data_IF_337452125692
#
_entry.id   IF_337452125692
#
_cell.length_a   1.000
_cell.length_b   1.000
_cell.length_c   1.000
_cell.angle_alpha   90.00
_cell.angle_beta   90.00
_cell.angle_gamma   90.00
#
_symmetry.space_group_name_H-M   'P 1'
#
loop_
_entity.id
_entity.type
_entity.pdbx_description
1 polymer ?
#
# COMPACT_ATOMS: atom_id res chain seq x y z
N UNK A 1 1.85 21.26 9.63
CA UNK A 1 3.36 21.30 9.34
C UNK A 1 3.57 21.33 10.41
N UNK A 2 4.38 21.32 11.80
CA UNK A 2 5.14 21.12 12.29
C UNK A 2 4.41 19.57 13.26
N UNK A 3 3.54 19.52 13.60
CA UNK A 3 2.55 18.47 14.04
C UNK A 3 2.58 17.04 13.08
N UNK A 4 2.37 17.64 11.74
CA UNK A 4 2.87 16.93 10.61
C UNK A 4 4.30 16.23 10.68
N UNK A 5 5.14 17.02 10.87
CA UNK A 5 6.67 17.03 10.73
C UNK A 5 7.00 15.67 11.83
N UNK A 6 6.59 15.92 13.28
CA UNK A 6 6.42 15.33 14.01
C UNK A 6 6.09 13.54 13.90
N UNK A 7 4.87 13.40 13.41
CA UNK A 7 4.16 12.53 13.30
C UNK A 7 5.14 11.71 11.75
N UNK A 8 5.44 12.75 11.09
CA UNK A 8 6.17 11.78 10.25
C UNK A 8 7.23 11.03 10.57
N UNK A 9 7.97 12.11 11.74
CA UNK A 9 9.67 12.10 12.25
C UNK A 9 9.47 10.95 12.97
N UNK A 10 8.65 10.28 13.54
CA UNK A 10 8.36 9.35 14.82
C UNK A 10 7.89 7.88 13.81
N UNK A 11 7.60 8.13 13.28
CA UNK A 11 6.23 7.06 12.56
C UNK A 11 5.12 6.39 13.32
N UNK A 12 4.85 5.44 12.91
CA UNK A 12 3.74 5.01 13.54
C UNK A 12 2.31 5.54 13.43
N UNK A 13 1.85 5.81 12.12
CA UNK A 13 0.75 6.59 11.33
C UNK A 13 -0.83 5.98 12.46
N UNK A 14 -0.71 5.02 13.01
CA UNK A 14 -2.33 4.07 13.34
C UNK A 14 -2.26 4.61 14.50
N UNK A 15 -0.74 4.63 15.59
CA UNK A 15 -0.49 4.74 16.51
C UNK A 15 -0.92 6.66 16.98
N UNK A 16 -0.88 7.43 16.03
CA UNK A 16 -1.06 8.84 16.31
C UNK A 16 -2.71 9.26 15.99
N UNK A 17 -3.47 8.42 14.86
CA UNK A 17 -4.66 8.21 14.78
C UNK A 17 -5.66 8.01 15.96
N UNK A 18 -4.60 6.77 16.43
CA UNK A 18 -5.63 6.21 18.05
C UNK A 18 -5.40 7.66 18.64
N UNK A 19 -4.15 7.92 19.29
CA UNK A 19 -4.06 9.38 20.28
C UNK A 19 -5.14 10.66 20.07
N UNK A 20 -4.83 10.47 18.31
CA UNK A 20 -5.61 12.14 18.14
C UNK A 20 -7.45 11.48 18.21
N UNK A 21 -7.97 10.67 17.93
CA UNK A 21 -9.00 10.38 18.76
C UNK A 21 -9.84 10.51 19.77
N UNK A 22 -8.77 9.60 21.02
CA UNK A 22 -8.53 10.19 22.20
C UNK A 22 -8.54 11.67 22.87
N UNK A 23 -7.74 12.32 22.09
CA UNK A 23 -7.92 13.66 22.44
C UNK A 23 -9.10 14.20 22.28
N UNK A 24 -9.30 14.26 20.65
CA UNK A 24 -11.01 14.47 20.61
C UNK A 24 -12.20 14.47 21.54
N UNK A 25 -12.15 12.97 21.75
CA UNK A 25 -13.16 12.23 22.55
C UNK A 25 -12.75 13.40 23.71
N UNK A 26 -11.79 13.73 24.10
CA UNK A 26 -11.36 14.64 25.38
C UNK A 26 -11.51 15.98 25.36
N UNK A 27 -11.87 16.47 24.29
CA UNK A 27 -12.38 18.03 23.97
C UNK A 27 -13.45 17.56 23.52
N UNK A 28 -14.62 16.80 23.25
CA UNK A 28 -16.19 16.94 23.04
C UNK A 28 -16.47 16.87 24.18
N UNK A 29 -15.53 15.77 25.87
CA UNK A 29 -16.12 15.99 27.01
C UNK A 29 -15.92 17.44 27.69
N UNK A 30 -15.19 17.56 27.67
CA UNK A 30 -14.86 19.57 28.12
C UNK A 30 -15.96 20.17 27.84
N UNK A 31 -16.24 20.01 26.54
CA UNK A 31 -17.20 20.65 25.79
C UNK A 31 -18.41 20.55 26.35
N UNK A 32 -18.51 19.23 26.95
CA UNK A 32 -20.24 18.70 27.45
C UNK A 32 -20.06 18.78 28.75
N UNK A 33 -19.56 18.41 29.73
CA UNK A 33 -19.02 18.98 30.87
C UNK A 33 -19.17 19.88 31.57
N UNK A 34 -17.79 20.74 30.58
CA UNK A 34 -17.89 22.32 31.65
C UNK A 34 -18.13 23.18 30.89
N UNK A 35 -18.56 23.99 31.88
CA UNK A 35 -18.98 25.62 31.32
C UNK A 35 -17.39 26.57 31.54
N UNK A 36 -16.35 25.68 30.76
CA UNK A 36 -15.17 26.45 30.77
C UNK A 36 -15.06 27.15 29.79
N UNK A 37 -14.51 28.31 28.91
CA UNK A 37 -14.15 29.01 28.19
C UNK A 37 -13.77 28.22 26.95
N UNK A 38 -15.00 28.19 25.67
CA UNK A 38 -14.88 26.92 24.67
C UNK A 38 -13.46 27.32 23.80
N UNK A 39 -12.79 28.33 23.98
CA UNK A 39 -11.28 28.08 23.13
C UNK A 39 -10.32 27.39 23.91
N UNK A 40 -10.21 26.68 24.62
CA UNK A 40 -9.93 25.79 25.27
C UNK A 40 -9.86 24.41 24.95
N UNK A 41 -11.16 24.40 24.55
CA UNK A 41 -11.68 22.82 23.48
C UNK A 41 -11.27 22.73 22.69
N UNK A 42 -11.35 24.06 21.70
CA UNK A 42 -11.19 24.23 20.64
C UNK A 42 -10.18 23.86 19.92
N UNK A 43 -9.50 24.81 20.50
CA UNK A 43 -7.57 24.21 20.33
C UNK A 43 -7.23 22.94 20.40
N UNK A 44 -7.79 22.49 21.57
CA UNK A 44 -7.57 20.81 21.91
C UNK A 44 -7.99 19.65 20.67
N UNK A 45 -9.32 20.58 20.03
CA UNK A 45 -10.10 19.74 18.90
C UNK A 45 -8.92 19.79 17.72
N UNK A 46 -8.57 21.07 17.54
CA UNK A 46 -8.01 21.73 16.18
C UNK A 46 -6.44 20.76 16.25
N UNK A 47 -5.85 20.82 17.29
CA UNK A 47 -4.78 19.69 17.22
C UNK A 47 -4.97 18.74 17.24
N UNK A 48 -6.08 17.72 17.69
CA UNK A 48 -6.20 16.63 17.58
C UNK A 48 -6.32 16.35 15.98
N UNK A 49 -7.57 16.96 15.23
CA UNK A 49 -7.88 16.99 13.86
C UNK A 49 -6.40 17.49 12.89
N UNK A 50 -5.70 18.21 13.58
CA UNK A 50 -4.11 18.08 12.78
C UNK A 50 -3.42 16.95 12.91
N UNK A 51 -3.08 16.41 13.42
CA UNK A 51 -2.47 15.15 14.20
C UNK A 51 -3.15 13.91 13.04
N UNK A 52 -4.59 13.94 13.07
CA UNK A 52 -5.08 12.49 12.41
C UNK A 52 -5.07 12.82 11.00
N UNK A 53 -5.26 14.44 10.24
CA UNK A 53 -4.96 14.16 9.00
C UNK A 53 -3.87 13.89 8.44
N UNK A 54 -2.77 14.59 9.65
CA UNK A 54 -1.11 14.10 9.48
C UNK A 54 -0.52 12.61 8.93
N UNK A 55 -1.78 11.80 9.95
CA UNK A 55 -1.39 9.92 9.88
C UNK A 55 -2.41 9.78 9.38
N UNK A 56 -3.29 10.22 8.55
CA UNK A 56 -4.49 9.27 8.15
C UNK A 56 -4.22 9.80 6.58
N UNK A 57 -3.72 10.36 5.87
CA UNK A 57 -3.69 10.80 4.55
C UNK A 57 -2.63 9.80 3.89
N UNK A 58 -1.30 9.58 4.61
CA UNK A 58 -0.43 9.06 4.22
C UNK A 58 -0.68 7.47 4.22
N UNK A 59 -1.32 6.80 5.09
CA UNK A 59 -1.88 5.62 4.95
C UNK A 59 -2.19 4.83 3.90
N UNK A 60 -3.14 5.82 3.24
CA UNK A 60 -3.39 5.48 1.83
C UNK A 60 -2.34 5.30 0.88
N UNK A 61 -1.67 5.99 0.74
CA UNK A 61 -0.49 5.72 -0.06
C UNK A 61 0.41 5.01 0.40
N UNK A 62 0.59 4.20 1.59
CA UNK A 62 0.72 3.11 2.29
C UNK A 62 0.13 1.71 1.73
N UNK A 63 -0.83 1.79 1.54
CA UNK A 63 -1.49 0.29 1.16
C UNK A 63 -1.73 0.21 -0.07
N UNK A 64 -2.00 1.14 -1.31
CA UNK A 64 -2.33 1.45 -2.42
C UNK A 64 -0.97 1.78 -3.16
N UNK A 65 -0.60 0.54 -4.11
CA UNK A 65 0.03 0.33 -5.17
C UNK A 65 0.29 1.81 -5.96
N UNK A 66 1.08 2.16 -6.47
CA UNK A 66 1.33 4.03 -7.41
C UNK A 66 0.41 4.11 -7.95
N UNK A 67 0.67 2.95 -9.03
CA UNK A 67 -0.38 3.21 -10.20
C UNK A 67 -1.61 3.74 -10.25
N UNK A 68 -2.32 3.35 -8.74
CA UNK A 68 -3.97 3.39 -8.55
C UNK A 68 -3.91 4.55 -7.71
N UNK A 69 -3.03 5.29 -6.91
CA UNK A 69 -3.08 6.35 -6.12
C UNK A 69 -4.06 7.10 -6.42
N UNK A 70 -4.04 7.62 -7.94
CA UNK A 70 -5.04 9.31 -8.05
C UNK A 70 -6.49 8.83 -8.10
N UNK A 71 -6.83 7.11 -8.35
CA UNK A 71 -8.52 6.60 -8.28
C UNK A 71 -8.32 6.73 -6.87
N UNK A 72 -7.55 5.72 -5.62
CA UNK A 72 -7.73 5.76 -4.34
C UNK A 72 -7.96 7.27 -3.60
N UNK A 73 -7.06 8.16 -3.70
CA UNK A 73 -7.34 9.18 -3.09
C UNK A 73 -8.68 10.04 -3.38
N UNK A 74 -9.09 9.78 -4.87
CA UNK A 74 -10.47 10.50 -5.16
C UNK A 74 -11.67 9.73 -4.61
N UNK A 75 -11.32 8.31 -4.69
CA UNK A 75 -12.67 7.72 -3.63
C UNK A 75 -12.57 7.93 -2.55
N UNK A 76 -11.74 8.08 -1.66
CA UNK A 76 -11.18 8.63 -0.16
C UNK A 76 -11.75 10.04 0.08
N UNK A 77 -11.72 10.86 -1.21
CA UNK A 77 -12.25 12.10 -1.04
C UNK A 77 -13.94 12.24 -1.34
N UNK A 78 -13.82 11.96 -2.27
CA UNK A 78 -15.81 11.70 -2.49
C UNK A 78 -16.73 11.00 -1.44
N UNK A 79 -15.70 9.92 -0.60
CA UNK A 79 -16.48 9.15 0.27
C UNK A 79 -16.94 10.36 1.85
N UNK A 80 -15.58 11.29 2.28
CA UNK A 80 -15.74 11.82 2.76
C UNK A 80 -16.28 12.86 2.50
N UNK A 81 -16.35 13.61 1.63
CA UNK A 81 -17.20 14.85 1.34
C UNK A 81 -18.74 14.44 1.31
N UNK A 82 -19.07 12.79 0.95
CA UNK A 82 -20.65 12.40 0.95
C UNK A 82 -20.17 12.44 2.78
N UNK A 83 -19.80 12.04 3.47
CA UNK A 83 -19.43 11.71 4.93
C UNK A 83 -19.86 13.22 5.66
N UNK A 84 -19.05 13.91 5.31
CA UNK A 84 -19.36 15.69 5.82
C UNK A 84 -20.98 15.89 5.16
N UNK A 85 -21.23 15.99 4.00
CA UNK A 85 -23.16 16.36 4.05
C UNK A 85 -24.03 16.02 4.78
N UNK A 86 -23.71 14.45 4.91
CA UNK A 86 -24.92 13.57 5.62
C UNK A 86 -25.14 14.18 6.96
N UNK A 87 -23.13 14.10 7.30
CA UNK A 87 -23.07 14.17 9.00
C UNK A 87 -23.24 15.81 9.49
N UNK A 88 -23.47 16.64 8.65
CA UNK A 88 -23.63 17.99 8.99
C UNK A 88 -25.19 18.42 8.92
N UNK A 89 -25.76 17.19 7.81
CA UNK A 89 -27.36 17.68 7.84
C UNK A 89 -27.79 16.79 9.37
N UNK A 90 -27.27 15.85 9.03
CA UNK A 90 -27.74 15.17 10.48
C UNK A 90 -27.60 15.93 11.93
N UNK A 91 -26.40 16.83 12.11
CA UNK A 91 -26.39 17.89 13.08
C UNK A 91 -27.13 19.20 13.28
N UNK A 92 -27.05 19.18 12.13
CA UNK A 92 -28.39 20.36 11.94
C UNK A 92 -29.76 20.06 12.50
N UNK A 93 -30.29 19.30 12.18
CA UNK A 93 -31.59 18.16 12.36
C UNK A 93 -31.25 17.94 14.31
N UNK A 94 -30.29 17.57 14.92
CA UNK A 94 -30.28 17.32 16.11
C UNK A 94 -30.37 18.47 17.01
N UNK A 95 -29.45 19.53 16.71
CA UNK A 95 -29.29 20.78 17.26
C UNK A 95 -30.75 21.66 17.11
N UNK A 96 -31.36 21.49 15.83
CA UNK A 96 -32.49 22.04 16.08
C UNK A 96 -33.61 21.44 17.39
N UNK A 97 -32.82 20.31 17.56
CA UNK A 97 -34.21 19.66 18.30
C UNK A 97 -33.87 19.27 19.36
N UNK A 98 -32.47 19.46 19.65
CA UNK A 98 -32.03 18.74 20.92
C UNK A 98 -31.43 19.61 22.34
N UNK A 99 -30.96 20.79 21.80
CA UNK A 99 -30.17 21.75 21.12
C UNK A 99 -28.52 21.52 21.46
N UNK A 100 -27.26 21.80 22.14
CA UNK A 100 -26.14 21.46 22.02
C UNK A 100 -25.90 20.83 22.73
N UNK A 101 -26.48 20.43 23.82
CA UNK A 101 -26.29 19.08 24.80
C UNK A 101 -26.58 17.26 23.95
N UNK A 102 -27.34 17.65 22.80
CA UNK A 102 -27.73 16.61 22.27
C UNK A 102 -26.90 16.55 21.26
N UNK A 103 -26.32 17.78 20.77
CA UNK A 103 -25.43 17.50 19.52
C UNK A 103 -24.41 16.88 19.72
N UNK A 104 -23.71 17.07 21.07
CA UNK A 104 -22.23 16.79 21.72
C UNK A 104 -22.43 15.50 21.88
N UNK A 105 -23.44 15.02 22.14
CA UNK A 105 -23.91 13.43 22.69
C UNK A 105 -23.90 13.03 21.16
N UNK A 106 -24.35 13.30 19.93
CA UNK A 106 -24.29 12.70 18.79
C UNK A 106 -23.08 12.55 18.29
N UNK A 107 -21.88 13.91 18.17
CA UNK A 107 -20.68 13.98 18.26
C UNK A 107 -19.85 12.49 18.54
N UNK A 108 -19.96 12.35 20.30
CA UNK A 108 -19.39 11.76 20.81
C UNK A 108 -19.76 9.97 20.79
N UNK A 109 -21.00 9.51 20.44
CA UNK A 109 -21.03 8.35 19.51
C UNK A 109 -20.58 8.12 18.32
N UNK A 110 -20.75 9.32 17.87
CA UNK A 110 -19.51 9.08 16.01
C UNK A 110 -17.94 9.02 16.60
N UNK A 111 -17.81 9.74 17.63
CA UNK A 111 -16.69 9.32 18.13
C UNK A 111 -15.89 8.03 18.90
N UNK A 112 -16.68 6.91 19.42
CA UNK A 112 -17.11 5.86 20.05
C UNK A 112 -16.74 5.32 18.78
N UNK A 113 -17.65 4.87 17.91
CA UNK A 113 -17.55 4.20 16.61
C UNK A 113 -16.12 4.34 15.88
N UNK A 114 -15.94 5.76 16.36
CA UNK A 114 -14.41 5.58 15.48
C UNK A 114 -13.20 5.44 15.88
N UNK A 115 -13.39 5.51 17.37
CA UNK A 115 -12.58 4.81 18.36
C UNK A 115 -12.51 3.29 18.27
N UNK A 116 -13.32 2.45 18.26
CA UNK A 116 -13.68 1.06 18.38
C UNK A 116 -13.02 1.07 16.30
N UNK A 117 -13.49 1.57 15.15
CA UNK A 117 -12.19 1.25 14.16
C UNK A 117 -11.28 1.45 14.29
N UNK A 118 -10.73 2.06 14.88
CA UNK A 118 -9.07 2.50 15.15
C UNK A 118 -8.42 1.37 15.85
N UNK A 119 -9.00 0.86 17.29
CA UNK A 119 -8.85 -0.11 17.84
C UNK A 119 -8.54 -1.53 17.09
N UNK A 120 -9.74 -2.17 16.14
CA UNK A 120 -9.42 -2.98 14.99
C UNK A 120 -8.35 -2.66 13.88
N UNK A 121 -8.00 -1.73 13.76
CA UNK A 121 -7.02 -1.61 12.63
C UNK A 121 -5.84 -1.50 13.38
N UNK A 122 -5.02 -1.12 14.67
CA UNK A 122 -4.38 -1.34 15.49
C UNK A 122 -3.76 -2.89 15.50
N UNK A 123 -5.26 -3.54 16.20
CA UNK A 123 -5.11 -4.80 16.24
C UNK A 123 -4.70 -5.80 14.47
N UNK A 124 -5.36 -5.03 13.81
CA UNK A 124 -4.95 -5.96 12.49
C UNK A 124 -3.79 -5.29 12.10
N UNK A 125 -3.30 -4.49 12.65
CA UNK A 125 -1.87 -4.30 11.90
C UNK A 125 -0.36 -4.84 12.92
N UNK A 126 -0.82 -5.59 13.58
CA UNK A 126 -0.03 -6.28 14.92
C UNK A 126 -0.35 -7.62 14.31
N UNK A 127 -1.23 -8.28 13.91
CA UNK A 127 -1.44 -9.47 13.38
C UNK A 127 -0.74 -9.76 12.21
N UNK A 128 -0.67 -8.63 10.78
CA UNK A 128 -0.46 -8.91 9.79
C UNK A 128 1.17 -8.83 9.39
N UNK A 129 1.23 -8.39 9.46
CA UNK A 129 2.96 -7.87 9.13
C UNK A 129 3.40 -6.63 9.72
N UNK A 130 3.20 -5.74 10.60
CA UNK A 130 3.66 -4.26 10.90
C UNK A 130 4.06 -3.31 9.49
N UNK A 131 3.78 -3.49 8.85
CA UNK A 131 3.31 -2.47 7.96
C UNK A 131 3.10 -0.80 7.79
N UNK A 132 2.17 -0.93 8.49
CA UNK A 132 1.44 0.84 8.91
C UNK A 132 2.92 0.88 10.10
N UNK A 133 2.97 0.36 10.57
CA UNK A 133 3.69 0.55 12.16
C UNK A 133 5.39 1.17 11.57
N UNK A 134 5.98 0.45 10.73
CA UNK A 134 7.16 0.74 10.16
C UNK A 134 7.80 2.22 9.98
N UNK A 135 8.92 2.63 10.80
CA UNK A 135 9.57 3.95 10.71
C UNK A 135 9.51 3.92 9.83
N UNK A 136 9.73 5.63 9.18
CA UNK A 136 10.65 5.73 7.84
C UNK A 136 11.64 5.25 7.14
N UNK A 137 12.76 4.66 8.47
CA UNK A 137 13.95 3.81 7.64
C UNK A 137 13.71 3.04 7.14
N UNK A 138 12.95 2.13 8.52
CA UNK A 138 12.65 0.58 8.04
C UNK A 138 11.70 0.26 6.57
N UNK A 139 10.66 1.55 6.18
CA UNK A 139 9.70 1.43 4.89
C UNK A 139 10.96 1.86 3.79
N UNK A 140 11.80 3.03 3.84
CA UNK A 140 12.90 3.69 3.00
C UNK A 140 13.69 1.64 2.59
N UNK A 141 14.19 1.11 3.80
CA UNK A 141 15.07 -0.27 3.31
C UNK A 141 13.75 -1.24 2.79
N UNK A 142 12.30 -1.27 2.67
CA UNK A 142 11.28 -2.26 2.40
C UNK A 142 11.43 -1.84 0.46
N UNK A 143 11.18 -0.46 0.37
CA UNK A 143 11.21 -0.25 -1.12
C UNK A 143 11.69 -0.10 -1.37
N UNK A 144 13.09 0.09 -1.36
CA UNK A 144 14.46 -0.30 -1.50
C UNK A 144 14.59 -1.82 -2.14
N UNK A 145 14.64 -2.58 -1.12
CA UNK A 145 14.54 -3.73 -1.22
C UNK A 145 13.70 -4.47 -2.56
N UNK A 146 12.37 -3.81 -2.62
CA UNK A 146 11.35 -4.10 -3.56
C UNK A 146 11.39 -3.65 -4.71
N UNK A 147 11.90 -2.61 -5.01
CA UNK A 147 12.83 -1.88 -6.26
C UNK A 147 13.75 -3.04 -7.00
N UNK A 148 15.08 -3.40 -6.13
CA UNK A 148 15.92 -3.89 -6.38
C UNK A 148 14.94 -5.42 -7.06
N UNK A 149 14.28 -6.21 -6.19
CA UNK A 149 13.85 -7.35 -6.70
C UNK A 149 13.27 -7.06 -7.94
N UNK A 150 12.23 -5.98 -8.15
CA UNK A 150 11.61 -5.70 -9.31
C UNK A 150 12.64 -5.57 -10.77
N UNK A 151 13.59 -4.69 -9.93
CA UNK A 151 14.89 -4.65 -11.16
C UNK A 151 15.37 -5.81 -11.67
N UNK A 152 15.51 -6.85 -10.45
CA UNK A 152 16.40 -8.29 -10.93
C UNK A 152 15.16 -8.94 -12.01
N UNK A 153 14.08 -9.09 -11.47
CA UNK A 153 12.89 -9.80 -12.20
C UNK A 153 12.73 -9.22 -13.98
N UNK A 154 12.85 -8.07 -13.62
CA UNK A 154 12.70 -6.83 -15.11
C UNK A 154 14.04 -7.27 -16.21
N UNK A 155 15.21 -7.67 -15.16
CA UNK A 155 16.46 -7.89 -16.21
C UNK A 155 16.65 -9.34 -16.27
N UNK A 156 15.99 -10.26 -15.70
CA UNK A 156 15.47 -11.74 -16.14
C UNK A 156 14.84 -12.06 -16.96
N UNK A 157 13.76 -11.36 -17.12
CA UNK A 157 12.55 -11.60 -18.17
C UNK A 157 13.28 -10.68 -19.85
N UNK A 158 13.89 -9.64 -19.76
CA UNK A 158 14.64 -8.80 -20.97
C UNK A 158 15.91 -9.88 -21.42
N UNK A 159 16.64 -10.40 -20.03
CA UNK A 159 17.14 -11.74 -20.59
C UNK A 159 16.51 -12.69 -21.70
N UNK A 160 15.79 -13.09 -20.85
CA UNK A 160 14.85 -14.66 -21.64
C UNK A 160 14.19 -14.35 -22.94
N UNK A 161 13.62 -12.90 -23.10
CA UNK A 161 13.17 -12.31 -24.12
C UNK A 161 13.99 -12.56 -25.43
N UNK A 162 15.48 -12.13 -25.13
CA UNK A 162 16.42 -11.55 -26.13
C UNK A 162 17.20 -13.38 -26.34
N UNK A 163 17.31 -13.87 -25.26
CA UNK A 163 17.52 -15.55 -25.32
C UNK A 163 16.71 -16.40 -26.60
N UNK A 164 15.42 -16.03 -26.07
CA UNK A 164 14.51 -16.55 -26.86
C UNK A 164 14.22 -16.02 -28.76
N UNK A 165 14.80 -14.91 -28.61
CA UNK A 165 14.46 -14.31 -29.99
C UNK A 165 16.08 -14.53 -30.62
N UNK A 166 16.85 -14.78 -30.33
CA UNK A 166 18.14 -15.35 -30.31
C UNK A 166 17.88 -16.96 -31.00
N UNK A 167 17.35 -17.82 -30.43
CA UNK A 167 16.85 -19.07 -30.69
C UNK A 167 15.74 -18.80 -31.45
N UNK A 168 14.94 -18.51 -31.59
CA UNK A 168 14.11 -18.00 -32.63
C UNK A 168 15.06 -17.87 -34.40
N UNK A 169 15.50 -17.14 -34.03
CA UNK A 169 16.20 -16.19 -35.29
C UNK A 169 17.46 -17.44 -35.85
N UNK A 170 18.42 -18.05 -34.71
CA UNK A 170 18.59 -19.10 -35.36
C UNK A 170 17.72 -20.42 -35.85
N UNK A 171 16.53 -20.54 -35.72
CA UNK A 171 15.84 -22.10 -36.23
C UNK A 171 15.00 -21.31 -37.29
N UNK A 172 15.17 -19.76 -38.01
CA UNK A 172 14.80 -19.20 -39.10
C UNK A 172 15.92 -19.29 -40.06
N UNK A 173 17.04 -19.30 -39.52
CA UNK A 173 18.08 -19.02 -40.37
C UNK A 173 18.24 -20.41 -41.50
N UNK A 174 18.39 -20.19 -42.80
CA UNK A 174 18.67 -21.50 -43.61
C UNK A 174 20.11 -22.27 -43.56
N UNK A 175 20.26 -23.41 -43.38
CA UNK A 175 21.14 -24.15 -42.66
C UNK A 175 21.82 -24.29 -44.15
N UNK A 176 23.04 -24.35 -44.16
CA UNK A 176 23.81 -24.35 -45.26
C UNK A 176 23.89 -25.97 -45.78
N UNK A 177 24.21 -26.34 -46.91
CA UNK A 177 24.59 -27.81 -46.97
C UNK A 177 25.99 -28.06 -46.30
N UNK A 178 26.87 -27.83 -45.90
CA UNK A 178 27.89 -28.17 -45.25
C UNK A 178 27.87 -28.64 -43.78
N UNK A 179 26.87 -27.79 -43.19
CA UNK A 179 25.96 -27.72 -41.64
C UNK A 179 25.56 -29.03 -41.38
N UNK A 180 24.61 -29.04 -42.74
CA UNK A 180 23.50 -30.17 -42.57
C UNK A 180 24.68 -31.68 -42.63
N UNK A 181 25.57 -31.95 -43.80
CA UNK A 181 26.71 -32.75 -43.78
C UNK A 181 27.25 -32.95 -42.69
N UNK A 182 27.77 -32.20 -42.01
CA UNK A 182 28.90 -32.80 -41.01
C UNK A 182 27.84 -32.92 -39.64
N UNK A 183 26.51 -32.21 -39.76
CA UNK A 183 25.19 -32.92 -38.41
C UNK A 183 25.52 -34.86 -38.55
N UNK A 184 25.05 -34.66 -40.46
CA UNK A 184 25.14 -35.89 -40.41
C UNK A 184 26.20 -36.86 -40.14
N UNK A 185 27.26 -36.48 -40.39
CA UNK A 185 28.41 -37.22 -40.47
C UNK A 185 29.04 -37.23 -38.54
N UNK A 186 28.66 -36.35 -37.80
CA UNK A 186 28.62 -36.51 -36.86
C UNK A 186 27.41 -37.63 -35.68
N UNK A 187 26.40 -37.78 -36.77
CA UNK A 187 26.02 -38.78 -36.21
C UNK A 187 25.79 -40.18 -36.12
N UNK A 188 26.63 -40.58 -38.05
CA UNK A 188 26.83 -41.52 -38.51
C UNK A 188 28.41 -42.16 -37.86
N UNK A 189 29.29 -40.96 -37.15
CA UNK A 189 30.40 -41.17 -36.82
C UNK A 189 30.28 -41.75 -35.14
N UNK A 190 28.90 -41.80 -34.01
CA UNK A 190 29.10 -42.51 -33.47
C UNK A 190 28.18 -43.52 -32.98
N UNK A 191 27.51 -43.91 -34.50
CA UNK A 191 26.96 -45.55 -34.63
C UNK A 191 28.86 -46.18 -34.77
N UNK A 192 28.20 -47.22 -33.28
CA UNK A 192 29.46 -48.50 -33.61
C UNK A 192 28.99 -49.07 -34.41
N UNK A 193 29.31 -49.28 -35.88
CA UNK A 193 28.76 -49.98 -36.87
C UNK A 193 29.13 -51.70 -36.61
N UNK A 194 28.03 -52.83 -36.29
CA UNK A 194 28.04 -53.51 -35.97
C UNK A 194 29.01 -53.97 -36.86
N UNK A 195 29.86 -55.31 -36.48
CA UNK A 195 30.87 -55.53 -37.15
C UNK A 195 30.73 -56.94 -38.47
N UNK A 196 29.25 -56.65 -38.26
CA UNK A 196 29.24 -58.10 -39.54
C UNK A 196 28.71 -57.02 -40.70
N UNK A 197 29.18 -55.75 -41.27
CA UNK A 197 28.73 -54.93 -42.17
C UNK A 197 30.10 -54.42 -42.82
N UNK A 198 30.80 -54.10 -41.87
CA UNK A 198 32.87 -53.81 -42.50
C UNK A 198 33.37 -54.96 -43.32
N UNK A 199 32.14 -55.98 -43.05
CA UNK A 199 32.91 -57.40 -44.60
C UNK A 199 32.81 -57.21 -45.96
N UNK A 200 31.13 -56.72 -46.07
CA UNK A 200 30.68 -56.18 -47.20
C UNK A 200 31.54 -54.86 -48.29
N UNK A 201 32.54 -54.06 -48.00
CA UNK A 201 33.14 -53.19 -48.45
C UNK A 201 34.43 -53.14 -48.80
N UNK A 202 34.77 -54.71 -48.90
CA UNK A 202 36.65 -54.90 -49.21
C UNK A 202 36.61 -56.01 -50.57
#
# INVERSE_FOLDING_TARGET
PLLGLLVDRTGWNIFWVFLSTLCTIGAHLLLTFTFLNPFIAMTVLGLAYSMCASALWPMISLVIPEYQLGTAYGIAQALQNLGLAVATMLAGMVVDSGGYLLLEMFFLAWLFISLMASLIMWIYDIRTTGVLNMTIAQRTAYENSKAASKEDTESLLRRQSITENEACEEVTQPQTVDQIRNRYLSRVGQMNVPGHLVRALR
#
